data_IF_289880733243
#
_entry.id   IF_289880733243
#
_cell.length_a   1.000
_cell.length_b   1.000
_cell.length_c   1.000
_cell.angle_alpha   90.00
_cell.angle_beta   90.00
_cell.angle_gamma   90.00
#
_symmetry.space_group_name_H-M   'P 1'
#
loop_
_entity.id
_entity.type
_entity.pdbx_description
1 polymer ?
#
# COMPACT_ATOMS: atom_id res chain seq x y z
N UNK A 1 23.49 12.03 -15.97
CA UNK A 1 21.82 12.14 -15.07
C UNK A 1 21.11 11.21 -15.06
N UNK A 2 21.15 10.42 -14.01
CA UNK A 2 20.30 9.15 -14.02
C UNK A 2 18.57 9.32 -13.32
N UNK A 3 17.52 8.69 -13.72
CA UNK A 3 16.47 8.77 -13.17
C UNK A 3 15.67 7.59 -12.59
N UNK A 4 15.10 8.08 -11.58
CA UNK A 4 14.41 6.52 -10.70
C UNK A 4 12.94 6.52 -11.08
N UNK A 5 12.94 5.09 -11.19
CA UNK A 5 11.25 4.98 -11.66
C UNK A 5 10.70 4.09 -10.43
N UNK A 6 9.17 4.31 -9.97
CA UNK A 6 8.50 3.62 -9.01
C UNK A 6 7.33 3.07 -9.79
N UNK A 7 6.88 1.83 -9.97
CA UNK A 7 7.51 0.52 -8.84
C UNK A 7 8.50 -0.02 -9.86
N UNK A 8 9.77 -0.74 -8.46
CA UNK A 8 10.56 -1.89 -9.30
C UNK A 8 9.66 -2.55 -11.24
N UNK A 9 10.29 -2.33 -12.22
CA UNK A 9 10.12 -2.97 -12.92
C UNK A 9 10.91 -3.50 -14.33
N UNK A 10 11.29 -4.09 -15.26
CA UNK A 10 11.92 -4.86 -16.07
C UNK A 10 12.48 -6.43 -15.59
N UNK A 11 11.82 -6.92 -15.10
CA UNK A 11 11.93 -8.04 -14.31
C UNK A 11 12.08 -9.11 -15.17
N UNK A 12 13.31 -9.79 -15.58
CA UNK A 12 13.79 -10.80 -16.30
C UNK A 12 12.67 -12.07 -16.36
N UNK A 13 12.53 -12.42 -17.62
CA UNK A 13 10.86 -13.00 -18.20
C UNK A 13 10.02 -13.04 -17.91
N UNK A 14 9.50 -11.63 -17.38
CA UNK A 14 8.03 -10.87 -17.94
C UNK A 14 8.45 -9.72 -18.84
N UNK A 15 6.98 -9.73 -19.18
CA UNK A 15 6.51 -8.78 -20.53
C UNK A 15 6.63 -7.62 -19.78
N UNK A 16 6.87 -5.90 -19.56
CA UNK A 16 6.88 -5.06 -19.34
C UNK A 16 4.97 -4.69 -18.87
N UNK A 17 4.59 -4.92 -19.88
CA UNK A 17 3.32 -4.30 -19.69
C UNK A 17 2.13 -5.64 -20.27
N UNK A 18 1.07 -5.76 -19.90
CA UNK A 18 0.57 -6.88 -20.47
C UNK A 18 -0.67 -6.34 -22.18
N UNK A 19 -0.76 -7.10 -22.94
CA UNK A 19 -1.08 -7.11 -24.31
C UNK A 19 -2.50 -6.60 -24.44
N UNK A 20 -3.39 -5.87 -24.94
CA UNK A 20 -4.75 -5.62 -25.38
C UNK A 20 -4.75 -4.12 -25.54
N UNK A 21 -5.98 -4.24 -25.47
CA UNK A 21 -6.57 -2.65 -26.33
C UNK A 21 -6.23 -1.28 -25.62
N UNK A 22 -5.66 -0.21 -25.19
CA UNK A 22 -5.32 0.33 -24.60
C UNK A 22 -6.49 0.71 -23.77
N UNK A 23 -6.46 1.28 -22.74
CA UNK A 23 -7.28 1.60 -21.34
C UNK A 23 -8.13 0.31 -20.85
N UNK A 24 -8.15 -0.90 -21.43
CA UNK A 24 -9.00 -2.14 -21.22
C UNK A 24 -8.39 -2.06 -19.55
N UNK A 25 -7.92 -2.33 -19.32
CA UNK A 25 -7.39 -3.02 -17.83
C UNK A 25 -7.20 -1.63 -16.72
N UNK A 26 -7.39 -0.29 -16.92
CA UNK A 26 -7.22 0.93 -16.33
C UNK A 26 -7.49 0.43 -14.71
N UNK A 27 -7.10 1.20 -13.58
CA UNK A 27 -7.26 0.84 -12.35
C UNK A 27 -9.24 1.46 -12.29
N UNK A 28 -9.70 1.33 -11.59
CA UNK A 28 -10.88 1.97 -11.10
C UNK A 28 -10.82 3.68 -10.92
N UNK A 29 -11.72 4.70 -10.98
CA UNK A 29 -11.80 5.88 -10.83
C UNK A 29 -10.39 6.20 -11.33
N UNK A 30 -10.09 6.11 -12.41
CA UNK A 30 -8.98 6.80 -13.36
C UNK A 30 -9.26 7.09 -14.56
N UNK A 31 -8.83 7.70 -15.45
CA UNK A 31 -9.16 8.58 -17.08
C UNK A 31 -8.44 7.62 -18.09
N UNK A 32 -8.86 7.19 -19.25
CA UNK A 32 -8.21 6.94 -20.18
C UNK A 32 -7.70 8.60 -21.08
N UNK A 33 -6.61 8.90 -20.66
CA UNK A 33 -6.07 9.75 -21.99
C UNK A 33 -4.79 9.49 -22.26
N UNK A 34 -4.89 9.62 -24.05
CA UNK A 34 -3.49 9.52 -24.90
C UNK A 34 -3.31 8.19 -24.74
N UNK A 35 -4.34 6.63 -24.67
CA UNK A 35 -4.11 6.00 -24.22
C UNK A 35 -3.38 4.97 -23.23
N UNK A 36 -3.26 6.45 -22.15
CA UNK A 36 -2.65 6.10 -20.60
C UNK A 36 -4.06 6.02 -19.59
N UNK A 37 -3.85 5.45 -18.43
CA UNK A 37 -4.64 5.31 -17.39
C UNK A 37 -3.51 6.91 -16.47
N UNK A 38 -5.16 7.80 -16.46
CA UNK A 38 -4.77 9.23 -15.90
C UNK A 38 -5.41 8.87 -14.21
N UNK A 39 -4.79 9.02 -13.18
CA UNK A 39 -5.25 9.10 -11.86
C UNK A 39 -5.33 10.67 -11.01
N UNK A 40 -6.51 10.38 -11.12
CA UNK A 40 -6.27 11.83 -10.28
C UNK A 40 -5.93 11.58 -8.43
N UNK A 41 -4.60 12.12 -8.50
CA UNK A 41 -3.85 12.34 -7.39
C UNK A 41 -4.28 12.40 -6.16
N UNK A 42 -5.74 13.14 -5.79
CA UNK A 42 -6.33 13.42 -4.50
C UNK A 42 -6.87 11.98 -4.21
N UNK A 43 -7.07 10.96 -4.82
CA UNK A 43 -7.27 9.35 -4.72
C UNK A 43 -6.13 8.76 -4.70
N UNK A 44 -5.62 8.51 -3.10
CA UNK A 44 -4.37 7.43 -3.19
C UNK A 44 -5.21 5.91 -3.26
N UNK A 45 -5.26 5.63 -4.95
CA UNK A 45 -5.80 4.30 -5.24
C UNK A 45 -4.54 3.73 -5.25
N UNK A 46 -4.73 2.64 -4.44
CA UNK A 46 -2.98 1.80 -4.03
C UNK A 46 -3.80 1.01 -5.55
N UNK A 47 -2.80 0.97 -6.61
CA UNK A 47 -2.65 0.30 -7.66
C UNK A 47 -3.02 -1.32 -7.01
N UNK A 48 -3.63 -2.11 -7.05
CA UNK A 48 -3.70 -3.79 -7.06
C UNK A 48 -2.63 -4.15 -7.25
N UNK A 49 -0.88 -4.20 -6.68
CA UNK A 49 -0.28 -5.11 -7.33
C UNK A 49 -0.80 -6.64 -7.06
N UNK A 50 -1.22 -7.58 -8.09
CA UNK A 50 -1.53 -9.07 -7.54
C UNK A 50 -0.38 -9.55 -6.50
N UNK A 51 -0.35 -9.43 -5.96
CA UNK A 51 0.43 -10.16 -4.44
C UNK A 51 0.04 -10.09 -3.30
N UNK A 52 -1.02 -10.94 -3.06
CA UNK A 52 -1.74 -11.67 -1.60
C UNK A 52 -0.88 -10.83 -0.80
N UNK A 53 -1.92 -9.96 -0.31
CA UNK A 53 -1.92 -9.74 1.62
C UNK A 53 -3.38 -8.97 1.86
N UNK A 54 -4.52 -10.24 2.37
CA UNK A 54 -5.24 -9.82 2.88
C UNK A 54 -4.89 -9.39 4.37
N UNK A 55 -4.57 -8.24 4.52
CA UNK A 55 -4.14 -7.49 5.91
C UNK A 55 -5.38 -6.78 6.13
N UNK A 56 -5.80 -7.28 7.03
CA UNK A 56 -6.85 -6.37 8.03
C UNK A 56 -6.62 -5.17 8.91
N UNK A 57 -7.17 -4.54 8.47
CA UNK A 57 -7.03 -3.20 8.78
C UNK A 57 -7.78 -3.22 10.27
N UNK A 58 -6.86 -3.20 11.23
CA UNK A 58 -6.64 -3.51 12.43
C UNK A 58 -6.47 -2.09 12.90
N UNK A 59 -6.83 -0.59 13.56
CA UNK A 59 -6.51 0.64 13.56
C UNK A 59 -5.35 1.07 15.11
N UNK A 60 -4.33 1.22 14.44
CA UNK A 60 -3.49 1.56 14.64
C UNK A 60 -3.61 2.52 16.06
N UNK A 61 -4.06 2.38 17.50
CA UNK A 61 -4.20 3.35 18.81
C UNK A 61 -4.29 2.37 19.95
N UNK A 62 -3.07 1.87 20.26
CA UNK A 62 -3.52 2.20 22.08
C UNK A 62 -1.57 1.86 22.41
N UNK A 63 -0.40 2.14 22.16
CA UNK A 63 0.75 1.99 22.30
C UNK A 63 1.19 2.99 23.67
N UNK A 64 0.11 3.42 24.37
CA UNK A 64 0.58 3.83 25.71
C UNK A 64 -0.16 2.94 27.10
N UNK A 65 -1.36 1.79 27.36
CA UNK A 65 -1.59 1.05 27.86
C UNK A 65 -0.72 -0.30 28.54
N UNK A 66 0.31 -0.11 27.85
CA UNK A 66 1.23 -1.39 28.12
C UNK A 66 2.38 -0.63 29.30
N UNK A 67 2.59 0.45 29.53
CA UNK A 67 3.58 0.90 30.57
C UNK A 67 2.94 1.25 31.69
N UNK A 68 1.61 2.00 31.66
CA UNK A 68 0.48 2.24 33.29
C UNK A 68 0.71 0.75 33.67
N UNK A 69 0.19 -0.61 32.97
CA UNK A 69 0.21 -1.44 33.98
C UNK A 69 1.65 -2.06 35.07
N UNK A 70 2.22 -1.53 34.46
CA UNK A 70 3.70 -2.29 34.91
C UNK A 70 3.98 -1.94 36.42
N UNK A 71 4.06 -0.38 36.64
CA UNK A 71 4.01 0.25 37.71
C UNK A 71 3.26 0.04 38.80
N UNK A 72 1.84 -0.59 38.99
CA UNK A 72 0.81 -0.55 40.00
C UNK A 72 1.03 -2.30 40.57
N UNK A 73 1.41 -3.13 39.38
CA UNK A 73 1.48 -4.63 39.96
C UNK A 73 2.87 -4.49 41.01
N UNK A 74 3.86 -3.67 40.65
CA UNK A 74 5.34 -3.43 41.49
C UNK A 74 4.95 -2.89 43.22
N UNK A 75 3.98 -1.92 43.10
CA UNK A 75 3.46 -1.58 44.62
C UNK A 75 2.59 -2.75 45.35
N UNK A 76 1.90 -3.59 44.72
CA UNK A 76 0.98 -4.35 45.43
C UNK A 76 2.03 -5.86 45.56
N UNK A 77 3.25 -5.83 45.45
CA UNK A 77 4.48 -7.18 46.12
C UNK A 77 5.25 -6.61 47.42
N UNK A 78 5.05 -5.38 47.61
CA UNK A 78 5.63 -4.95 48.60
C UNK A 78 4.91 -4.22 49.87
N UNK A 79 3.93 -4.42 49.92
CA UNK A 79 3.37 -4.69 51.30
C UNK A 79 2.00 -5.94 51.71
#
# INVERSE_FOLDING_TARGET
MACQYKPAGNVPGEKPYLEGPACSKCPQASECRLKQCVVNSDLDVALPAEGKQTTTSATTKLEVFQHVIFSAAVIFTLA
#
